data_IF_083085415756
#
_entry.id   IF_083085415756
#
_cell.length_a   1.000
_cell.length_b   1.000
_cell.length_c   1.000
_cell.angle_alpha   90.00
_cell.angle_beta   90.00
_cell.angle_gamma   90.00
#
_symmetry.space_group_name_H-M   'P 1'
#
loop_
_entity.id
_entity.type
_entity.pdbx_description
1 polymer ?
#
# COMPACT_ATOMS: atom_id res chain seq x y z
N UNK A 1 -32.48 12.10 23.48
CA UNK A 1 -31.11 11.55 23.46
C UNK A 1 -30.30 11.73 22.57
N UNK A 2 -29.02 12.06 22.83
CA UNK A 2 -27.82 12.84 22.17
C UNK A 2 -27.40 11.09 21.16
N UNK A 3 -28.06 11.36 19.58
CA UNK A 3 -27.48 9.89 18.61
C UNK A 3 -26.29 10.89 18.40
N UNK A 4 -25.45 9.87 19.22
CA UNK A 4 -24.09 9.72 18.69
C UNK A 4 -23.99 9.14 17.37
N UNK A 5 -24.02 9.77 16.11
CA UNK A 5 -24.24 9.79 14.53
C UNK A 5 -22.61 9.74 13.70
N UNK A 6 -22.54 8.96 12.92
CA UNK A 6 -21.57 9.42 11.86
C UNK A 6 -20.55 10.72 11.86
N UNK A 7 -21.60 11.90 12.30
CA UNK A 7 -20.88 13.21 12.42
C UNK A 7 -19.93 13.29 13.79
N UNK A 8 -20.50 13.07 14.45
CA UNK A 8 -19.60 12.74 16.16
C UNK A 8 -18.40 12.38 16.26
N UNK A 9 -18.63 10.89 15.30
CA UNK A 9 -17.67 9.73 15.01
C UNK A 9 -16.55 10.69 13.99
N UNK A 10 -16.58 11.59 13.08
CA UNK A 10 -16.18 12.20 12.20
C UNK A 10 -15.32 13.28 12.55
N UNK A 11 -15.98 13.92 13.70
CA UNK A 11 -15.53 14.99 14.51
C UNK A 11 -14.00 14.46 15.29
N UNK A 12 -14.67 13.12 15.71
CA UNK A 12 -13.44 12.71 16.54
C UNK A 12 -12.22 12.36 15.78
N UNK A 13 -12.37 11.69 14.84
CA UNK A 13 -11.78 10.93 13.46
C UNK A 13 -10.38 12.25 13.04
N UNK A 14 -11.31 13.07 13.12
CA UNK A 14 -10.71 14.48 12.59
C UNK A 14 -9.59 14.77 13.45
N UNK A 15 -10.11 15.01 15.11
CA UNK A 15 -9.33 15.53 16.31
C UNK A 15 -7.79 14.44 15.49
N UNK A 16 -8.01 13.15 15.85
CA UNK A 16 -7.17 12.10 15.93
C UNK A 16 -6.36 12.47 14.96
N UNK A 17 -6.88 12.75 13.57
CA UNK A 17 -6.13 12.92 12.43
C UNK A 17 -5.13 13.92 12.68
N UNK A 18 -5.44 15.05 13.54
CA UNK A 18 -4.50 15.91 13.78
C UNK A 18 -3.11 15.95 14.73
N UNK A 19 -3.56 14.65 15.50
CA UNK A 19 -2.52 14.54 16.54
C UNK A 19 -1.77 13.57 16.01
N UNK A 20 -2.34 12.38 15.04
CA UNK A 20 -1.53 11.28 14.55
C UNK A 20 -1.14 11.46 13.60
N UNK A 21 -1.46 12.45 12.75
CA UNK A 21 -1.38 12.89 10.99
C UNK A 21 -2.00 11.92 9.88
N UNK A 22 -2.34 12.34 9.37
CA UNK A 22 -3.39 11.73 7.89
C UNK A 22 -2.46 10.40 7.78
N UNK A 23 -1.54 11.03 6.94
CA UNK A 23 -0.11 9.80 6.55
C UNK A 23 -0.08 8.38 7.85
N UNK A 24 -0.48 8.47 9.08
CA UNK A 24 0.14 7.70 9.81
C UNK A 24 -1.16 6.65 9.75
N UNK A 25 -2.27 7.20 9.72
CA UNK A 25 -3.60 6.02 9.65
C UNK A 25 -3.50 4.73 8.93
N UNK A 26 -2.86 5.02 7.26
CA UNK A 26 -2.53 4.12 6.43
C UNK A 26 -1.71 3.26 6.59
N UNK A 27 -0.84 3.83 7.55
CA UNK A 27 1.03 3.08 7.46
C UNK A 27 0.30 1.85 9.25
N UNK A 28 -0.77 2.26 9.96
CA UNK A 28 -1.07 1.75 11.32
C UNK A 28 -2.53 0.63 10.46
N UNK A 29 -3.12 0.56 9.57
CA UNK A 29 -3.50 0.31 9.39
C UNK A 29 -3.11 -1.04 8.49
N UNK A 30 -2.46 -0.83 7.77
CA UNK A 30 -1.50 -1.61 6.56
C UNK A 30 -1.17 -2.90 8.01
N UNK A 31 -0.20 -2.21 8.87
CA UNK A 31 0.71 -3.38 9.78
C UNK A 31 -0.98 -4.37 10.69
N UNK A 32 -1.56 -3.77 11.11
CA UNK A 32 -2.72 -4.05 11.98
C UNK A 32 -3.51 -4.79 10.98
N UNK A 33 -3.91 -4.69 9.59
CA UNK A 33 -4.75 -5.57 8.79
C UNK A 33 -3.69 -6.55 8.21
N UNK A 34 -2.59 -6.81 8.11
CA UNK A 34 -1.96 -7.85 8.14
C UNK A 34 -1.59 -8.70 9.09
N UNK A 35 -2.00 -8.14 10.37
CA UNK A 35 -1.52 -9.14 11.49
C UNK A 35 -2.79 -9.47 11.49
N UNK A 36 -4.18 -8.79 11.50
CA UNK A 36 -5.38 -9.39 11.37
C UNK A 36 -5.79 -10.35 10.80
N UNK A 37 -5.60 -10.36 9.25
CA UNK A 37 -5.05 -11.42 8.51
C UNK A 37 -4.92 -12.75 8.54
N UNK A 38 -3.26 -12.70 8.97
CA UNK A 38 -2.64 -13.86 9.74
C UNK A 38 -3.72 -14.38 10.97
N UNK A 39 -3.99 -13.36 11.94
CA UNK A 39 -4.63 -14.23 12.84
C UNK A 39 -5.67 -14.62 12.32
N UNK A 40 -7.13 -13.95 11.62
CA UNK A 40 -8.03 -14.59 10.97
C UNK A 40 -8.02 -16.15 10.23
N UNK A 41 -6.64 -15.92 9.07
CA UNK A 41 -6.27 -17.09 8.44
C UNK A 41 -5.67 -18.09 9.45
N UNK A 42 -4.97 -17.95 10.83
CA UNK A 42 -4.92 -19.05 11.57
C UNK A 42 -6.41 -19.81 12.09
N UNK A 43 -7.43 -18.85 12.84
CA UNK A 43 -8.31 -18.82 13.49
C UNK A 43 -9.37 -19.81 12.43
N UNK A 44 -9.44 -19.63 11.34
CA UNK A 44 -10.53 -20.38 10.02
C UNK A 44 -9.55 -21.39 9.30
N UNK A 45 -8.27 -21.50 9.51
CA UNK A 45 -7.61 -22.87 9.15
C UNK A 45 -7.27 -22.59 7.64
N UNK A 46 -7.00 -21.33 7.03
CA UNK A 46 -7.01 -21.41 5.47
C UNK A 46 -5.53 -21.11 4.95
N UNK A 47 -4.40 -21.37 5.90
CA UNK A 47 -3.31 -20.68 6.27
C UNK A 47 -2.51 -21.21 4.63
N UNK A 48 -2.55 -21.65 3.87
CA UNK A 48 -1.39 -22.28 2.77
C UNK A 48 -1.23 -21.50 1.55
N UNK A 49 -2.83 -20.88 1.19
CA UNK A 49 -2.19 -20.28 -0.60
C UNK A 49 -2.31 -18.64 -0.33
N UNK A 50 -2.05 -17.70 0.13
CA UNK A 50 -2.20 -16.36 0.24
C UNK A 50 -0.84 -15.48 -0.18
N UNK A 51 0.73 -16.69 -0.34
CA UNK A 51 2.20 -15.94 0.06
C UNK A 51 1.98 -15.16 -1.24
N UNK A 52 1.86 -14.59 -2.12
CA UNK A 52 2.27 -13.87 -3.69
C UNK A 52 2.15 -12.50 -3.82
N UNK A 53 1.11 -11.33 -3.04
CA UNK A 53 1.00 -10.14 -2.82
C UNK A 53 1.60 -9.39 -2.66
N UNK A 54 2.61 -9.22 -2.15
CA UNK A 54 3.57 -8.27 -1.36
C UNK A 54 5.02 -8.13 -1.69
N UNK A 55 5.18 -7.73 -3.35
CA UNK A 55 6.20 -7.53 -3.75
C UNK A 55 6.31 -6.10 -4.49
N UNK A 56 4.77 -5.38 -4.75
CA UNK A 56 4.92 -4.57 -5.92
C UNK A 56 5.22 -3.10 -4.84
N UNK A 57 5.04 -2.69 -4.00
CA UNK A 57 4.47 -1.70 -3.28
C UNK A 57 5.46 -1.01 -2.94
N UNK A 58 6.91 -1.11 -3.17
CA UNK A 58 7.72 -0.03 -2.53
C UNK A 58 8.77 -0.07 -4.12
N UNK A 59 9.02 0.67 -4.75
CA UNK A 59 9.75 1.08 -5.79
C UNK A 59 9.45 2.11 -6.24
N UNK A 60 10.33 3.46 -6.38
CA UNK A 60 9.56 4.47 -6.92
C UNK A 60 9.55 5.04 -8.75
N UNK A 61 9.26 6.39 -8.82
CA UNK A 61 8.90 6.83 -10.27
C UNK A 61 10.58 7.29 -10.60
N UNK A 62 11.54 6.20 -10.90
CA UNK A 62 12.71 6.89 -11.76
C UNK A 62 12.85 5.92 -12.92
N UNK A 63 13.08 7.02 -14.30
CA UNK A 63 13.69 6.64 -15.04
C UNK A 63 12.89 5.91 -16.19
N UNK A 64 11.83 6.78 -16.73
CA UNK A 64 11.03 6.43 -17.86
C UNK A 64 11.89 7.52 -19.03
N UNK A 65 13.16 7.66 -19.24
CA UNK A 65 13.68 8.18 -19.87
C UNK A 65 15.13 7.57 -19.98
N UNK A 66 14.96 6.35 -20.90
CA UNK A 66 15.81 5.52 -21.72
C UNK A 66 14.80 5.01 -22.58
N UNK A 67 14.28 6.28 -23.64
CA UNK A 67 13.89 5.97 -24.85
C UNK A 67 14.64 5.11 -25.97
N UNK A 68 14.37 3.98 -26.30
CA UNK A 68 15.50 2.75 -26.73
C UNK A 68 15.18 3.05 -28.53
N UNK A 69 16.68 3.82 -29.06
CA UNK A 69 16.86 3.97 -30.28
C UNK A 69 17.94 2.57 -30.79
N UNK A 70 17.28 2.08 -31.34
CA UNK A 70 17.68 1.03 -31.90
C UNK A 70 18.44 1.91 -32.91
N UNK A 71 19.81 1.68 -33.35
CA UNK A 71 20.23 2.09 -34.61
C UNK A 71 21.80 0.47 -34.42
N UNK A 72 21.22 -0.14 -35.55
CA UNK A 72 22.42 -1.44 -36.05
C UNK A 72 22.54 -0.62 -37.52
N UNK A 73 23.45 -0.28 -37.28
CA UNK A 73 23.84 0.27 -38.87
C UNK A 73 25.55 0.15 -38.69
N UNK A 74 26.21 -0.87 -39.49
CA UNK A 74 27.09 -0.72 -40.58
C UNK A 74 28.84 -1.46 -39.78
N UNK A 75 28.79 -2.81 -39.90
CA UNK A 75 29.68 -3.47 -39.88
C UNK A 75 29.80 -3.19 -41.76
N UNK A 76 30.80 -2.21 -42.27
CA UNK A 76 30.68 -2.13 -43.18
C UNK A 76 31.96 -1.19 -43.87
N UNK A 77 33.29 -1.31 -43.97
CA UNK A 77 34.25 -1.01 -44.47
C UNK A 77 35.71 0.03 -43.68
N UNK A 78 36.78 -0.59 -44.11
CA UNK A 78 38.18 -0.10 -44.19
C UNK A 78 38.97 -0.81 -42.60
#
# INVERSE_FOLDING_TARGET
>A
MPNIGLPEIIIVLVIALVIFGPKRLPELGKSLGSGMRGFKDSVSGKGEDDQHAQLEADSQPEDAKREPAREPARDASV
#
